data_IF_029498114109
#
_entry.id   IF_029498114109
#
_cell.length_a   1.000
_cell.length_b   1.000
_cell.length_c   1.000
_cell.angle_alpha   90.00
_cell.angle_beta   90.00
_cell.angle_gamma   90.00
#
_symmetry.space_group_name_H-M   'P 1'
#
loop_
_entity.id
_entity.type
_entity.pdbx_description
1 polymer ?
#
# COMPACT_ATOMS: atom_id res chain seq x y z
N UNK A 1 0.90 1.73 12.88
CA UNK A 1 1.16 0.68 11.77
C UNK A 1 -0.45 -0.21 12.45
N UNK A 2 -0.96 -0.34 13.29
CA UNK A 2 -2.25 -1.26 13.29
C UNK A 2 -3.21 0.18 13.18
N UNK A 3 -4.08 -0.35 11.86
CA UNK A 3 -4.99 0.37 11.79
C UNK A 3 -6.29 -0.52 12.68
N UNK A 4 -7.83 -0.17 12.42
CA UNK A 4 -8.44 -0.73 13.07
C UNK A 4 -9.16 -2.02 11.83
N UNK A 5 -8.78 -1.73 10.99
CA UNK A 5 -8.93 -2.79 9.68
C UNK A 5 -7.90 -3.90 9.43
N UNK A 6 -6.98 -3.70 9.85
CA UNK A 6 -5.54 -4.03 9.39
C UNK A 6 -4.28 -4.78 10.88
N UNK A 7 -4.47 -5.56 11.11
CA UNK A 7 -3.64 -6.18 11.40
C UNK A 7 -2.20 -6.67 11.62
N UNK A 8 -1.19 -6.09 11.30
CA UNK A 8 -0.04 -6.60 11.16
C UNK A 8 1.03 -7.90 12.05
N UNK A 9 1.07 -9.01 11.07
CA UNK A 9 1.68 -9.54 11.43
C UNK A 9 3.52 -9.76 11.11
N UNK A 10 4.07 -9.69 10.49
CA UNK A 10 5.06 -9.18 9.77
C UNK A 10 5.67 -8.39 9.18
N UNK A 11 7.30 -7.91 9.11
CA UNK A 11 7.91 -7.35 8.23
C UNK A 11 8.25 -8.12 7.17
N UNK A 12 8.01 -7.94 6.19
CA UNK A 12 8.23 -9.10 5.05
C UNK A 12 9.53 -8.46 3.75
N UNK A 13 9.06 -7.00 3.84
CA UNK A 13 9.92 -6.20 3.27
C UNK A 13 10.68 -4.72 2.98
N UNK A 14 11.55 -4.02 3.08
CA UNK A 14 12.06 -3.19 2.75
C UNK A 14 12.31 -2.43 1.01
N UNK A 15 12.40 -1.12 1.35
CA UNK A 15 12.82 -0.54 -0.22
C UNK A 15 12.86 0.79 -0.04
N UNK A 16 13.22 1.84 -0.97
CA UNK A 16 13.40 3.00 -1.62
C UNK A 16 12.24 3.58 -0.79
N UNK A 17 10.86 3.32 -1.18
CA UNK A 17 9.78 3.99 -0.76
C UNK A 17 9.18 3.45 0.67
N UNK A 18 9.87 2.48 1.48
CA UNK A 18 9.07 2.47 2.33
C UNK A 18 9.18 0.54 2.79
N UNK A 19 8.63 0.45 3.88
CA UNK A 19 8.26 -0.83 4.43
C UNK A 19 7.03 -1.67 4.00
N UNK A 20 7.35 -2.74 4.13
CA UNK A 20 6.03 -3.77 3.49
C UNK A 20 5.59 -4.75 4.68
N UNK A 21 4.86 -4.51 4.97
CA UNK A 21 4.15 -6.01 5.78
C UNK A 21 3.52 -6.82 5.76
N UNK A 22 3.51 -8.15 5.90
CA UNK A 22 2.38 -8.97 5.93
C UNK A 22 1.32 -8.66 7.14
N UNK A 23 0.00 -8.71 6.50
CA UNK A 23 -1.33 -8.50 7.91
C UNK A 23 -2.18 -8.95 7.31
N UNK A 24 -3.44 -9.16 8.65
CA UNK A 24 -4.55 -9.83 8.21
C UNK A 24 -5.33 -8.93 8.77
N UNK A 25 -6.39 -9.19 7.16
CA UNK A 25 -7.77 -8.19 7.38
C UNK A 25 -8.36 -8.91 8.36
N UNK A 26 -9.28 -7.63 9.27
CA UNK A 26 -10.06 -7.70 10.16
C UNK A 26 -11.43 -8.41 9.87
N UNK A 27 -11.57 -7.72 8.40
CA UNK A 27 -13.02 -8.01 8.24
C UNK A 27 -13.35 -9.69 7.18
N UNK A 28 -12.29 -9.51 6.38
CA UNK A 28 -12.19 -10.95 5.34
C UNK A 28 -11.47 -11.88 6.30
N UNK A 29 -10.75 -11.81 6.96
CA UNK A 29 -9.94 -12.53 7.09
C UNK A 29 -8.02 -13.24 6.94
N UNK A 30 -8.48 -12.63 5.44
CA UNK A 30 -7.27 -12.96 4.57
C UNK A 30 -6.17 -12.11 4.94
N UNK A 31 -4.99 -12.47 4.73
CA UNK A 31 -3.40 -11.91 4.00
C UNK A 31 -3.49 -11.11 3.16
N UNK A 32 -2.85 -10.01 3.59
CA UNK A 32 -2.99 -8.17 2.84
C UNK A 32 -1.34 -8.13 2.60
N UNK A 33 -0.66 -7.92 1.76
CA UNK A 33 0.35 -6.68 1.53
C UNK A 33 0.10 -5.46 2.09
N UNK A 34 0.48 -4.89 3.60
CA UNK A 34 0.76 -3.42 3.26
C UNK A 34 1.85 -2.80 3.12
N UNK A 35 2.13 -1.90 2.18
CA UNK A 35 3.10 -1.09 1.92
C UNK A 35 2.98 0.45 2.62
N UNK A 36 3.90 0.20 3.64
CA UNK A 36 3.63 1.51 4.35
C UNK A 36 5.06 2.70 3.76
N UNK A 37 4.13 3.62 2.80
CA UNK A 37 4.88 4.45 1.90
C UNK A 37 5.11 5.69 2.62
N UNK A 38 7.05 6.06 2.74
CA UNK A 38 7.49 7.02 3.23
C UNK A 38 7.43 8.19 2.38
N UNK A 39 6.50 9.43 1.90
CA UNK A 39 6.60 10.46 1.42
C UNK A 39 6.87 11.71 2.11
N UNK A 40 7.65 12.48 1.40
CA UNK A 40 8.10 13.25 2.25
C UNK A 40 7.19 14.62 1.59
N UNK A 41 6.41 15.00 2.61
CA UNK A 41 4.82 16.23 2.44
C UNK A 41 6.30 17.34 2.88
N UNK A 42 5.57 18.56 2.28
CA UNK A 42 6.30 20.04 2.34
C UNK A 42 5.21 20.87 2.39
N UNK A 43 5.12 22.01 2.46
CA UNK A 43 3.96 23.18 2.73
C UNK A 43 2.60 23.27 1.84
N UNK A 44 3.16 22.61 0.83
CA UNK A 44 2.53 21.95 -0.32
C UNK A 44 1.58 21.07 -0.53
N UNK A 45 1.91 20.21 0.55
CA UNK A 45 1.38 18.79 1.09
C UNK A 45 2.03 17.67 -0.12
N UNK A 46 1.59 16.54 -0.24
CA UNK A 46 1.60 15.35 -1.08
C UNK A 46 2.22 15.89 -2.36
N UNK A 47 3.59 15.48 -2.82
CA UNK A 47 4.02 15.47 -4.24
C UNK A 47 2.97 15.01 -5.36
N UNK A 48 2.74 15.44 -6.03
CA UNK A 48 1.95 15.35 -7.13
C UNK A 48 2.19 14.14 -7.94
N UNK A 49 3.69 13.61 -8.22
CA UNK A 49 3.88 12.63 -8.67
C UNK A 49 3.73 11.46 -7.76
N UNK A 50 3.50 11.21 -6.62
CA UNK A 50 2.96 10.55 -5.86
C UNK A 50 1.42 10.12 -5.82
N UNK A 51 0.64 11.63 -5.88
CA UNK A 51 -0.38 11.06 -6.20
C UNK A 51 -0.98 10.56 -7.34
N UNK A 52 -0.05 10.74 -8.44
CA UNK A 52 -0.07 10.29 -10.16
C UNK A 52 0.17 8.82 -9.73
N UNK A 53 1.32 8.29 -9.77
CA UNK A 53 1.10 6.67 -9.13
C UNK A 53 0.19 6.00 -8.47
N UNK A 54 -0.27 6.64 -7.50
CA UNK A 54 -1.43 5.96 -6.51
C UNK A 54 -2.66 6.29 -7.31
N UNK A 55 -2.91 7.00 -7.93
CA UNK A 55 -4.07 6.87 -9.28
C UNK A 55 -4.00 6.28 -10.18
N UNK A 56 -2.93 5.94 -10.82
CA UNK A 56 -2.89 4.77 -11.78
C UNK A 56 -2.54 3.57 -11.74
N UNK A 57 -2.12 3.37 -10.03
CA UNK A 57 -2.36 1.84 -9.59
C UNK A 57 -3.57 1.32 -9.41
N UNK A 58 -4.65 2.00 -8.91
CA UNK A 58 -6.11 2.18 -8.52
C UNK A 58 -7.37 2.17 -9.80
N UNK A 59 -6.63 2.70 -11.16
CA UNK A 59 -7.06 2.79 -12.42
C UNK A 59 -6.83 0.69 -13.04
N UNK A 60 -5.30 0.59 -12.26
CA UNK A 60 -5.07 -0.44 -13.52
C UNK A 60 -5.62 -1.45 -12.86
N UNK A 61 -6.27 -1.76 -11.58
CA UNK A 61 -7.07 -2.59 -10.46
C UNK A 61 -8.69 -3.25 -11.83
N UNK A 62 -8.93 -2.39 -12.76
CA UNK A 62 -10.09 -2.15 -13.39
C UNK A 62 -9.86 -3.19 -14.19
N UNK A 63 -8.31 -3.90 -15.04
CA UNK A 63 -7.91 -4.56 -15.81
C UNK A 63 -8.42 -5.93 -15.66
N UNK A 64 -7.95 -6.48 -14.27
CA UNK A 64 -7.89 -7.53 -13.59
C UNK A 64 -6.82 -8.16 -14.47
N UNK A 65 -5.68 -8.52 -14.81
CA UNK A 65 -4.65 -8.49 -15.14
C UNK A 65 -4.29 -9.91 -14.90
N UNK A 66 -4.25 -11.15 -15.05
CA UNK A 66 -3.68 -12.34 -14.53
C UNK A 66 -2.37 -12.39 -13.52
N UNK A 67 -1.75 -11.17 -14.25
CA UNK A 67 0.04 -11.10 -13.90
C UNK A 67 0.45 -10.30 -13.02
N UNK A 68 -0.68 -9.50 -13.01
CA UNK A 68 -0.45 -7.50 -11.88
C UNK A 68 -1.12 -8.23 -10.68
N UNK A 69 -0.41 -8.01 -9.48
CA UNK A 69 -1.35 -8.05 -7.78
C UNK A 69 -2.29 -7.00 -7.81
N UNK A 70 -3.11 -7.69 -7.14
CA UNK A 70 -4.21 -6.64 -6.51
C UNK A 70 -4.33 -6.31 -5.33
#
# INVERSE_FOLDING_TARGET
LATTYYEPVAEIGGGAYGTVYKARDTESGKFVALKNVRVQTDQNGLPVSTVREVALLKRMEQFDHPNVVR
#
